data_IF_343199010579
#
_entry.id   IF_343199010579
#
_cell.length_a   1.000
_cell.length_b   1.000
_cell.length_c   1.000
_cell.angle_alpha   90.00
_cell.angle_beta   90.00
_cell.angle_gamma   90.00
#
_symmetry.space_group_name_H-M   'P 1'
#
loop_
_entity.id
_entity.type
_entity.pdbx_description
1 polymer ?
#
# COMPACT_ATOMS: atom_id res chain seq x y z
N UNK A 1 -1.05 3.38 -28.35
CA UNK A 1 -1.14 2.47 -27.69
C UNK A 1 -2.48 3.06 -26.86
N UNK A 2 -3.49 2.25 -26.36
CA UNK A 2 -4.13 2.27 -25.12
C UNK A 2 -3.28 2.29 -23.80
N UNK A 3 -4.15 2.62 -23.03
CA UNK A 3 -3.70 2.28 -21.31
C UNK A 3 -4.62 1.88 -20.50
N UNK A 4 -4.54 0.47 -20.54
CA UNK A 4 -6.12 -0.48 -19.85
C UNK A 4 -5.64 -0.36 -18.59
N UNK A 5 -4.95 -0.24 -17.94
CA UNK A 5 -4.82 -0.45 -16.62
C UNK A 5 -5.00 1.19 -15.47
N UNK A 6 -5.74 2.04 -16.66
CA UNK A 6 -6.24 3.56 -15.69
C UNK A 6 -7.35 3.03 -15.25
N UNK A 7 -8.26 2.46 -14.92
CA UNK A 7 -9.00 2.10 -14.06
C UNK A 7 -8.73 1.85 -12.72
N UNK A 8 -7.29 1.48 -12.04
CA UNK A 8 -6.23 1.01 -11.12
C UNK A 8 -5.33 2.00 -10.95
N UNK A 9 -6.66 3.39 -10.42
CA UNK A 9 -6.05 4.92 -10.16
C UNK A 9 -4.97 4.52 -8.82
N UNK A 10 -4.66 3.46 -7.81
CA UNK A 10 -4.33 3.23 -6.82
C UNK A 10 -2.48 3.63 -7.38
N UNK A 11 -2.32 2.90 -8.64
CA UNK A 11 -0.51 3.10 -8.88
C UNK A 11 -0.21 4.61 -9.18
N UNK A 12 -0.47 5.40 -10.26
CA UNK A 12 -0.06 6.51 -10.60
C UNK A 12 0.79 7.41 -9.62
N UNK A 13 -0.37 7.90 -9.07
CA UNK A 13 -0.38 8.70 -7.46
C UNK A 13 -0.88 8.47 -6.29
N UNK A 14 -0.35 8.49 -5.16
CA UNK A 14 -0.69 8.38 -4.09
C UNK A 14 -1.14 9.68 -3.24
N UNK A 15 -2.15 9.90 -2.56
CA UNK A 15 -2.48 10.57 -1.47
C UNK A 15 -1.47 10.93 -0.22
N UNK A 16 -0.65 11.45 0.68
CA UNK A 16 -0.13 11.63 1.28
C UNK A 16 -0.51 12.23 3.19
N UNK A 17 -1.16 12.28 3.62
CA UNK A 17 -1.79 13.50 3.97
C UNK A 17 -2.33 14.84 3.14
N UNK A 18 -1.47 15.74 3.13
CA UNK A 18 -2.16 16.74 2.64
C UNK A 18 -1.64 17.10 1.26
N UNK A 19 -0.45 15.71 0.89
CA UNK A 19 0.23 16.05 -0.04
C UNK A 19 0.32 14.70 -1.06
N UNK A 20 0.80 14.53 -2.18
CA UNK A 20 0.46 13.77 -3.44
C UNK A 20 1.86 13.21 -3.69
N UNK A 21 2.12 11.84 -3.84
CA UNK A 21 3.33 11.35 -4.13
C UNK A 21 2.71 10.75 -5.85
N UNK A 22 2.96 11.89 -6.57
CA UNK A 22 3.21 11.58 -8.63
C UNK A 22 4.49 10.84 -8.68
N UNK A 23 3.86 9.84 -9.04
CA UNK A 23 4.82 8.60 -9.03
C UNK A 23 5.60 8.24 -10.43
N UNK A 24 6.48 7.77 -10.15
CA UNK A 24 7.53 7.45 -11.45
C UNK A 24 7.22 5.95 -11.61
N UNK A 25 6.48 5.44 -12.62
CA UNK A 25 6.03 3.75 -12.52
C UNK A 25 7.13 3.11 -13.11
N UNK A 26 6.68 1.71 -12.28
CA UNK A 26 7.82 0.72 -13.12
C UNK A 26 7.81 0.02 -14.70
N UNK A 27 6.89 0.05 -15.38
CA UNK A 27 6.46 -0.14 -16.97
C UNK A 27 6.63 1.76 -17.73
N UNK A 28 6.96 1.57 -18.52
CA UNK A 28 7.09 3.06 -19.44
C UNK A 28 5.81 2.89 -19.82
N UNK A 29 5.09 1.53 -20.28
CA UNK A 29 3.96 1.47 -20.92
C UNK A 29 2.77 2.53 -19.62
N UNK A 30 2.65 2.22 -18.42
CA UNK A 30 2.30 2.91 -17.13
C UNK A 30 2.44 3.95 -16.93
N UNK A 31 3.91 4.36 -17.15
CA UNK A 31 4.25 5.76 -16.62
C UNK A 31 3.83 6.96 -17.60
N UNK A 32 2.67 6.23 -18.49
CA UNK A 32 1.99 7.49 -19.18
C UNK A 32 0.69 7.66 -18.87
N UNK A 33 0.17 7.20 -17.46
CA UNK A 33 -0.82 6.91 -17.09
C UNK A 33 -0.42 8.61 -15.73
N UNK A 34 0.83 8.27 -15.63
CA UNK A 34 1.22 9.89 -14.72
C UNK A 34 1.09 11.12 -15.26
N UNK A 35 0.56 10.85 -16.89
CA UNK A 35 0.82 12.12 -17.38
C UNK A 35 -0.64 13.10 -16.58
N UNK A 36 -1.80 12.24 -16.62
CA UNK A 36 -3.29 12.62 -16.14
C UNK A 36 -2.99 13.88 -14.25
N UNK A 37 -2.48 13.00 -13.46
CA UNK A 37 -1.82 13.24 -12.62
C UNK A 37 -1.27 14.58 -12.13
N UNK A 38 -0.37 14.27 -13.01
CA UNK A 38 0.52 15.85 -13.68
C UNK A 38 -0.27 16.87 -13.66
N UNK A 39 -1.00 17.08 -14.95
CA UNK A 39 -2.36 17.91 -15.58
C UNK A 39 -2.97 18.56 -13.88
N UNK A 40 -3.88 17.60 -13.30
CA UNK A 40 -4.33 17.75 -12.20
C UNK A 40 -3.50 18.48 -11.44
N UNK A 41 -2.57 18.12 -10.76
CA UNK A 41 -1.79 18.50 -9.63
C UNK A 41 -1.12 20.12 -9.80
N UNK A 42 -0.80 19.97 -11.28
CA UNK A 42 -0.27 21.77 -11.85
C UNK A 42 -1.88 22.55 -12.38
N UNK A 43 -2.61 22.27 -12.79
CA UNK A 43 -4.00 22.88 -13.40
C UNK A 43 -5.17 22.70 -12.92
N UNK A 44 -5.66 21.69 -12.20
CA UNK A 44 -6.66 21.92 -11.82
C UNK A 44 -7.37 23.04 -10.48
N UNK A 45 -8.49 23.66 -10.69
CA UNK A 45 -8.56 24.85 -9.92
C UNK A 45 -8.78 24.87 -8.69
N UNK A 46 -8.95 23.40 -8.02
CA UNK A 46 -8.99 22.75 -6.62
C UNK A 46 -7.42 22.27 -6.48
N UNK A 47 -6.86 22.01 -7.72
CA UNK A 47 -5.73 20.81 -6.64
C UNK A 47 -4.27 21.55 -7.21
N UNK A 48 -4.40 22.36 -8.55
CA UNK A 48 -3.52 22.90 -9.49
C UNK A 48 -2.45 24.08 -8.14
N UNK A 49 -1.50 23.82 -8.01
CA UNK A 49 -0.43 24.67 -6.92
C UNK A 49 -0.82 24.25 -6.14
N UNK A 50 -1.83 23.67 -5.31
CA UNK A 50 -2.35 23.76 -4.03
C UNK A 50 -1.66 22.24 -3.37
N UNK A 51 -1.71 21.43 -3.77
CA UNK A 51 -1.23 19.87 -3.58
C UNK A 51 0.31 19.92 -3.14
N UNK A 52 1.46 19.73 -2.08
CA UNK A 52 2.56 19.36 -2.35
C UNK A 52 2.55 18.32 -3.04
N UNK A 53 3.83 18.44 -3.43
CA UNK A 53 4.41 16.93 -4.38
C UNK A 53 5.47 16.30 -3.06
N UNK A 54 5.20 15.25 -3.24
CA UNK A 54 6.30 14.18 -2.08
C UNK A 54 7.07 13.40 -3.03
N UNK A 55 6.88 13.43 -4.44
CA UNK A 55 7.31 12.65 -5.45
C UNK A 55 6.81 13.58 -6.66
N UNK A 56 7.84 12.93 -7.79
CA UNK A 56 7.62 13.45 -8.89
C UNK A 56 7.58 12.84 -9.75
N UNK A 57 6.89 12.06 -10.98
CA UNK A 57 6.91 11.60 -12.37
C UNK A 57 8.54 11.38 -13.20
N UNK A 58 9.56 12.73 -12.82
CA UNK A 58 10.27 13.09 -13.41
C UNK A 58 11.72 12.51 -12.45
N UNK A 59 11.45 11.90 -11.01
CA UNK A 59 12.16 11.79 -10.66
C UNK A 59 13.13 9.83 -11.17
N UNK A 60 14.33 9.96 -10.83
CA UNK A 60 14.68 8.86 -11.84
C UNK A 60 14.56 7.02 -11.17
N UNK A 61 14.21 7.11 -10.28
CA UNK A 61 14.07 5.67 -9.48
C UNK A 61 12.47 5.63 -8.98
N UNK A 62 12.08 4.67 -8.93
CA UNK A 62 10.98 3.79 -9.39
C UNK A 62 9.91 4.14 -7.79
N UNK A 63 8.54 4.28 -8.21
CA UNK A 63 7.82 4.10 -6.81
C UNK A 63 5.95 3.95 -7.38
N UNK A 64 5.53 2.80 -6.93
CA UNK A 64 3.92 2.79 -7.17
C UNK A 64 3.45 3.02 -5.96
N UNK A 65 1.64 3.19 -6.46
CA UNK A 65 1.02 3.56 -4.96
C UNK A 65 0.58 2.58 -4.44
N UNK A 66 0.10 1.27 -5.00
CA UNK A 66 0.29 -0.36 -4.74
C UNK A 66 1.48 -0.42 -3.27
N UNK A 67 2.48 0.33 -3.45
CA UNK A 67 3.05 0.06 -2.16
C UNK A 67 2.88 0.86 -1.25
N UNK A 68 2.19 2.30 -1.05
CA UNK A 68 2.55 3.21 -0.44
C UNK A 68 0.97 3.01 0.42
N UNK A 69 1.53 2.77 1.92
CA UNK A 69 0.37 2.87 2.71
C UNK A 69 0.34 3.66 3.90
N UNK A 70 -0.97 4.47 3.86
CA UNK A 70 -0.81 5.31 4.71
C UNK A 70 -2.05 4.94 6.65
N UNK A 71 -0.75 4.67 7.15
CA UNK A 71 -1.37 3.62 8.28
C UNK A 71 -1.66 4.26 9.81
N UNK A 72 -0.96 5.84 10.09
CA UNK A 72 -1.41 6.76 11.00
C UNK A 72 -1.27 8.09 10.33
N UNK A 73 -1.81 9.40 11.61
CA UNK A 73 -0.75 10.72 11.06
C UNK A 73 0.23 10.55 11.26
N UNK A 74 1.33 9.60 12.02
CA UNK A 74 2.61 9.79 12.15
C UNK A 74 3.04 8.32 11.76
N UNK A 75 2.66 7.44 11.23
CA UNK A 75 3.41 6.63 10.59
C UNK A 75 3.30 5.98 8.96
N UNK A 76 3.77 5.90 8.00
CA UNK A 76 3.87 5.26 6.46
C UNK A 76 3.77 3.63 6.56
N UNK A 77 3.57 3.29 5.82
CA UNK A 77 4.40 1.45 5.55
C UNK A 77 4.68 1.94 3.90
N UNK A 78 5.85 1.26 3.30
CA UNK A 78 6.15 1.98 1.87
C UNK A 78 6.97 0.48 1.41
N UNK A 79 6.79 -0.26 0.91
CA UNK A 79 6.73 -1.96 0.18
C UNK A 79 8.28 -1.64 -0.90
N UNK A 80 9.30 -2.10 -0.33
CA UNK A 80 10.27 -2.59 -1.30
C UNK A 80 10.26 -3.41 -2.30
N UNK A 81 9.62 -3.53 -3.04
CA UNK A 81 9.23 -3.94 -4.16
C UNK A 81 10.43 -4.40 -5.97
N UNK A 82 9.42 -5.22 -6.49
CA UNK A 82 10.02 -5.09 -7.60
C UNK A 82 9.54 -3.88 -8.42
N UNK A 83 8.69 -3.28 -7.92
CA UNK A 83 7.78 -1.76 -8.54
C UNK A 83 8.40 -0.52 -8.02
N UNK A 84 8.96 -1.06 -6.95
CA UNK A 84 9.48 0.48 -5.85
C UNK A 84 10.74 0.19 -5.13
N UNK A 85 11.88 0.96 -5.38
CA UNK A 85 13.33 1.10 -5.49
C UNK A 85 13.68 1.80 -3.81
N UNK A 86 13.99 0.88 -3.09
CA UNK A 86 14.45 1.62 -2.03
C UNK A 86 15.31 3.16 -2.20
N UNK A 87 15.82 3.59 -2.53
CA UNK A 87 16.02 4.97 -3.02
C UNK A 87 15.15 5.68 -3.08
N UNK A 88 14.02 5.35 -3.65
CA UNK A 88 12.53 6.49 -4.10
C UNK A 88 11.91 6.34 -2.31
N UNK A 89 12.19 5.38 -1.62
CA UNK A 89 11.77 5.70 0.01
C UNK A 89 12.21 6.64 0.74
N UNK A 90 13.69 6.49 0.42
CA UNK A 90 14.37 7.89 0.99
C UNK A 90 14.31 9.06 0.19
N UNK A 91 14.52 9.02 -0.59
CA UNK A 91 13.40 10.76 -1.55
C UNK A 91 12.05 10.99 -1.43
N UNK A 92 11.35 9.97 -0.94
CA UNK A 92 10.00 10.62 -0.71
C UNK A 92 9.73 10.98 0.73
N UNK A 93 10.50 10.32 1.66
CA UNK A 93 10.79 10.64 3.65
C UNK A 93 11.36 12.56 3.45
N UNK A 94 12.58 12.28 2.91
CA UNK A 94 13.11 13.70 2.59
C UNK A 94 12.23 14.72 2.50
N UNK A 95 11.39 14.56 1.21
CA UNK A 95 9.99 15.42 0.59
C UNK A 95 9.08 15.63 1.58
N UNK A 96 8.70 14.79 2.69
CA UNK A 96 7.64 14.56 3.34
C UNK A 96 8.03 15.39 4.65
N UNK A 97 9.62 15.77 4.61
CA UNK A 97 10.19 16.00 6.03
C UNK A 97 10.30 17.49 5.55
N UNK A 98 10.85 17.86 4.35
CA UNK A 98 10.98 19.18 3.79
C UNK A 98 10.07 20.24 3.76
N UNK A 99 8.48 19.40 3.32
CA UNK A 99 7.23 19.75 2.62
C UNK A 99 6.14 19.71 4.10
N UNK A 100 6.97 19.28 5.60
CA UNK A 100 6.24 19.62 6.76
C UNK A 100 4.73 18.45 6.56
N UNK A 101 4.97 17.60 5.92
CA UNK A 101 3.75 16.64 5.82
C UNK A 101 3.24 16.24 7.35
N UNK A 102 3.72 15.74 8.02
CA UNK A 102 3.69 15.57 9.25
C UNK A 102 3.58 13.95 9.41
N UNK A 103 4.70 13.37 8.58
CA UNK A 103 4.30 12.06 9.15
C UNK A 103 6.32 11.96 9.68
N UNK A 104 6.14 11.23 10.97
CA UNK A 104 7.70 11.22 11.75
C UNK A 104 8.10 9.80 10.72
N UNK A 105 8.13 8.60 10.95
CA UNK A 105 8.40 7.27 10.10
C UNK A 105 7.87 6.36 9.03
N UNK A 106 8.35 5.89 8.43
CA UNK A 106 8.38 5.12 7.59
C UNK A 106 9.03 3.66 8.09
N UNK A 107 7.73 2.57 7.97
CA UNK A 107 8.11 1.45 7.68
C UNK A 107 8.46 0.58 6.42
N UNK A 108 9.40 0.54 5.85
CA UNK A 108 10.27 -0.05 4.93
C UNK A 108 10.02 -1.65 4.91
N UNK A 109 9.17 -2.29 4.28
CA UNK A 109 8.55 -3.70 3.75
C UNK A 109 9.42 -4.45 2.78
N UNK A 110 10.38 -4.65 2.89
CA UNK A 110 11.45 -5.41 2.02
C UNK A 110 11.01 -6.98 1.32
N UNK A 111 10.49 -7.03 0.45
CA UNK A 111 10.11 -8.34 -0.08
C UNK A 111 10.25 -8.68 -1.20
N UNK A 112 11.35 -7.67 -2.43
CA UNK A 112 11.87 -7.66 -3.69
C UNK A 112 12.17 -8.87 -4.05
N UNK A 113 12.86 -9.42 -3.23
CA UNK A 113 13.04 -11.08 -3.99
C UNK A 113 11.94 -12.06 -4.30
N UNK A 114 10.82 -11.53 -4.12
CA UNK A 114 9.26 -12.41 -4.28
C UNK A 114 9.00 -11.70 -5.13
N UNK A 115 8.88 -12.31 -6.79
CA UNK A 115 8.91 -11.46 -8.25
C UNK A 115 6.86 -12.12 -7.73
N UNK A 116 6.52 -12.69 -6.89
CA UNK A 116 5.20 -13.28 -7.27
C UNK A 116 4.23 -12.04 -6.74
N UNK A 117 4.47 -10.90 -6.31
CA UNK A 117 3.55 -10.16 -5.75
C UNK A 117 4.26 -9.18 -5.80
N UNK A 118 3.74 -7.89 -6.54
CA UNK A 118 3.66 -7.22 -7.26
C UNK A 118 3.48 -5.79 -6.41
N UNK A 119 2.94 -5.60 -5.67
CA UNK A 119 2.71 -4.48 -4.62
C UNK A 119 2.52 -4.90 -2.96
N UNK A 120 3.08 -3.79 -1.48
CA UNK A 120 2.94 -4.50 -0.27
C UNK A 120 1.06 -4.84 -0.22
N UNK A 121 0.37 -3.43 -1.23
CA UNK A 121 -1.08 -3.54 -0.75
C UNK A 121 -2.00 -5.01 -1.37
N UNK A 122 -1.25 -5.55 -2.16
CA UNK A 122 -1.50 -7.25 -2.68
C UNK A 122 -1.43 -8.43 -1.54
N UNK A 123 -0.76 -8.14 -0.57
CA UNK A 123 -0.34 -9.20 0.06
C UNK A 123 -0.45 -8.71 2.11
N UNK A 124 -1.09 -7.35 2.22
CA UNK A 124 -0.70 -6.39 3.44
C UNK A 124 -1.45 -4.93 3.22
N UNK A 125 -2.93 -5.24 4.24
CA UNK A 125 -3.76 -3.97 4.23
C UNK A 125 -4.00 -3.96 5.60
N UNK A 126 -4.54 -2.63 6.09
CA UNK A 126 -5.01 -2.12 7.08
C UNK A 126 -6.79 -2.15 7.03
N UNK A 127 -7.62 -3.25 7.82
CA UNK A 127 -8.64 -3.06 7.66
C UNK A 127 -9.74 -2.93 8.53
N UNK A 128 -8.92 -2.14 10.14
CA UNK A 128 -9.54 -1.83 11.62
C UNK A 128 -8.37 -1.22 11.90
N UNK A 129 -8.92 -0.67 13.30
CA UNK A 129 -7.79 0.56 14.30
C UNK A 129 -6.23 -1.04 14.22
N UNK A 130 -6.96 -2.18 14.74
CA UNK A 130 -6.26 -3.02 15.31
C UNK A 130 -5.80 -4.39 14.32
N UNK A 131 -6.45 -4.28 12.92
CA UNK A 131 -6.75 -5.48 12.34
C UNK A 131 -6.17 -5.25 10.74
N UNK A 132 -5.37 -6.01 10.48
CA UNK A 132 -4.87 -6.12 8.95
C UNK A 132 -4.98 -7.45 8.47
N UNK A 133 -5.12 -7.89 7.09
CA UNK A 133 -5.11 -8.24 6.21
C UNK A 133 -3.72 -8.61 5.63
N UNK A 134 -3.26 -10.13 5.75
CA UNK A 134 -2.09 -10.53 5.33
C UNK A 134 -2.11 -12.05 4.79
N UNK A 135 -1.34 -12.03 3.61
CA UNK A 135 -0.81 -13.44 2.62
C UNK A 135 0.21 -13.71 3.64
N UNK A 136 -0.21 -15.15 3.28
CA UNK A 136 0.87 -16.29 4.60
C UNK A 136 1.97 -16.47 4.05
N UNK A 137 1.85 -16.47 2.49
CA UNK A 137 3.56 -16.35 2.25
C UNK A 137 4.19 -15.56 2.50
N UNK A 138 4.11 -14.01 2.42
CA UNK A 138 5.27 -13.34 3.09
C UNK A 138 5.41 -13.01 4.22
N UNK A 139 4.91 -14.08 5.73
CA UNK A 139 5.39 -13.62 6.60
C UNK A 139 6.96 -14.13 6.72
N UNK A 140 6.95 -15.24 6.15
CA UNK A 140 8.31 -16.27 6.55
C UNK A 140 9.62 -15.03 6.11
N UNK A 141 9.93 -14.53 4.87
CA UNK A 141 10.88 -14.09 4.18
C UNK A 141 11.14 -12.52 4.89
N UNK A 142 9.90 -11.80 5.24
CA UNK A 142 9.96 -10.32 5.26
C UNK A 142 10.79 -9.61 6.25
N UNK A 143 11.23 -8.67 5.98
CA UNK A 143 12.47 -7.78 6.49
C UNK A 143 11.84 -6.69 6.60
N UNK A 144 11.93 -5.87 7.56
CA UNK A 144 11.00 -4.01 7.88
C UNK A 144 11.96 -3.48 8.58
N UNK A 145 12.06 -2.34 8.18
CA UNK A 145 12.98 -1.28 8.61
C UNK A 145 12.25 0.00 9.00
N UNK A 146 12.32 0.62 9.93
CA UNK A 146 12.25 1.62 10.49
C UNK A 146 13.34 2.68 10.00
N UNK A 147 12.54 3.54 8.92
CA UNK A 147 13.25 4.54 8.21
C UNK A 147 12.68 6.15 8.83
N UNK A 148 13.79 6.72 9.61
CA UNK A 148 13.39 8.35 10.16
C UNK A 148 14.32 9.08 9.82
N UNK A 149 13.90 10.56 9.90
CA UNK A 149 14.78 11.55 9.66
C UNK A 149 14.55 12.47 10.37
N UNK A 150 16.28 12.42 10.82
CA UNK A 150 16.31 13.70 12.26
C UNK A 150 17.55 13.92 12.32
N UNK A 151 17.28 16.04 12.57
CA UNK A 151 18.43 16.57 12.11
C UNK A 151 19.24 16.43 10.54
N UNK A 152 18.62 16.68 9.25
CA UNK A 152 18.64 16.41 8.43
C UNK A 152 19.26 15.10 7.95
N UNK A 153 19.38 14.10 8.23
CA UNK A 153 20.05 12.65 7.96
C UNK A 153 18.74 11.70 8.22
N UNK A 154 19.00 10.67 7.32
CA UNK A 154 18.14 9.37 7.32
C UNK A 154 18.61 8.27 8.47
N UNK A 155 18.08 8.27 8.92
CA UNK A 155 18.03 6.67 10.15
C UNK A 155 17.40 5.68 10.01
N UNK A 156 18.08 4.41 9.50
CA UNK A 156 17.64 3.15 9.10
C UNK A 156 17.47 2.18 10.19
N UNK A 157 17.22 1.72 10.70
CA UNK A 157 17.15 0.13 11.82
C UNK A 157 15.77 -0.79 11.10
N UNK A 158 16.99 -1.46 11.30
CA UNK A 158 16.16 -3.24 11.08
C UNK A 158 15.61 -3.56 12.10
N UNK A 159 14.30 -3.79 11.66
CA UNK A 159 13.23 -4.05 12.76
C UNK A 159 13.38 -5.54 13.27
N UNK A 160 13.47 -6.36 14.24
CA UNK A 160 14.02 -7.28 14.47
C UNK A 160 12.51 -8.26 15.41
N UNK A 161 11.43 -8.74 15.09
CA UNK A 161 10.67 -9.16 16.00
C UNK A 161 9.25 -10.06 15.34
N UNK A 162 8.38 -9.78 16.20
CA UNK A 162 7.06 -10.40 16.03
C UNK A 162 6.36 -8.98 14.87
N UNK A 163 5.22 -9.79 13.51
CA UNK A 163 5.28 -8.03 12.99
C UNK A 163 3.97 -7.81 13.45
N UNK A 164 2.89 -8.26 14.26
CA UNK A 164 2.15 -7.78 14.68
C UNK A 164 2.32 -6.83 15.96
N UNK A 165 3.23 -7.53 16.75
CA UNK A 165 4.16 -6.33 18.08
C UNK A 165 4.44 -5.54 17.53
N UNK A 166 5.18 -5.34 16.40
CA UNK A 166 5.79 -4.28 15.89
C UNK A 166 4.84 -2.87 15.34
N UNK A 167 3.73 -3.59 14.34
CA UNK A 167 2.85 -2.69 14.31
C UNK A 167 1.97 -1.96 15.13
N UNK A 168 1.78 -2.78 16.59
CA UNK A 168 1.09 -2.58 17.44
C UNK A 168 1.61 -1.39 18.54
N UNK A 169 2.74 -1.72 18.45
CA UNK A 169 3.59 -0.45 19.20
C UNK A 169 4.02 0.63 17.98
N UNK A 170 3.95 0.73 17.07
CA UNK A 170 4.29 2.10 15.93
C UNK A 170 2.77 2.81 15.86
N UNK A 171 1.61 1.83 16.27
CA UNK A 171 0.25 2.40 16.14
C UNK A 171 -0.26 2.94 17.58
N UNK A 172 0.68 2.46 18.27
CA UNK A 172 0.11 2.66 19.59
C UNK A 172 -0.87 2.04 20.19
N UNK A 173 -1.27 1.21 20.06
CA UNK A 173 -2.16 -0.38 20.44
C UNK A 173 -1.32 -1.11 21.14
N UNK A 174 -2.54 -1.70 22.26
CA UNK A 174 -1.69 -3.62 22.72
C UNK A 174 -2.12 -4.59 21.97
N UNK A 175 -2.65 -4.48 21.01
CA UNK A 175 -2.45 -5.84 19.92
C UNK A 175 -3.24 -5.29 18.76
N UNK A 176 -2.20 -5.76 17.44
CA UNK A 176 -2.51 -6.30 16.17
C UNK A 176 -3.18 -7.54 15.86
N UNK A 177 -4.03 -7.80 15.17
CA UNK A 177 -4.24 -9.34 14.30
C UNK A 177 -4.35 -8.85 12.90
N UNK A 178 -3.22 -10.26 12.93
CA UNK A 178 -2.83 -10.53 11.58
C UNK A 178 -3.89 -11.47 10.72
N UNK A 179 -5.01 -10.92 9.78
CA UNK A 179 -5.63 -11.71 9.26
C UNK A 179 -4.92 -12.77 8.18
N UNK A 180 -5.36 -14.00 8.02
CA UNK A 180 -4.38 -14.39 7.07
C UNK A 180 -5.90 -14.58 5.76
N UNK A 181 -5.60 -14.33 4.83
CA UNK A 181 -6.34 -14.51 3.20
C UNK A 181 -5.91 -15.91 3.07
N UNK A 182 -7.25 -16.14 2.83
CA UNK A 182 -7.64 -17.98 2.41
C UNK A 182 -7.67 -18.76 3.74
N UNK A 183 -7.07 -18.41 5.33
CA UNK A 183 -7.91 -19.61 5.95
C UNK A 183 -6.97 -20.60 6.44
N UNK A 184 -5.41 -20.41 6.31
CA UNK A 184 -4.27 -21.01 6.52
C UNK A 184 -4.35 -22.44 5.20
N UNK A 185 -5.15 -22.65 4.58
CA UNK A 185 -5.26 -23.53 3.66
C UNK A 185 -4.18 -22.94 2.45
N UNK A 186 -3.10 -23.86 2.06
CA UNK A 186 -2.48 -22.63 1.15
C UNK A 186 -2.85 -23.20 -0.32
N UNK A 187 -3.52 -23.92 -0.80
CA UNK A 187 -4.70 -24.15 -2.24
C UNK A 187 -5.72 -22.77 -2.18
N UNK A 188 -6.53 -22.51 -1.39
CA UNK A 188 -7.02 -21.35 -1.02
C UNK A 188 -6.49 -20.01 -0.86
N UNK A 189 -5.25 -19.67 -0.09
CA UNK A 189 -4.58 -19.00 -0.11
C UNK A 189 -4.20 -18.50 -1.30
N UNK A 190 -3.76 -19.39 -2.18
CA UNK A 190 -2.87 -18.95 -3.53
C UNK A 190 -4.12 -18.66 -4.22
N UNK A 191 -5.72 -19.33 -4.49
CA UNK A 191 -6.63 -18.81 -5.34
C UNK A 191 -7.28 -17.51 -4.82
N UNK A 192 -7.54 -16.96 -3.40
CA UNK A 192 -7.38 -15.88 -3.12
C UNK A 192 -6.93 -14.96 -3.44
N UNK A 193 -5.38 -15.09 -3.02
CA UNK A 193 -4.44 -13.96 -3.45
C UNK A 193 -4.38 -13.83 -4.61
N UNK A 194 -4.87 -14.94 -5.67
CA UNK A 194 -4.37 -14.57 -6.74
C UNK A 194 -5.91 -13.37 -7.31
N UNK A 195 -6.76 -13.60 -6.76
CA UNK A 195 -7.98 -12.89 -6.98
C UNK A 195 -8.35 -11.40 -5.64
N UNK A 196 -6.68 -10.97 -5.39
CA UNK A 196 -6.82 -10.06 -4.95
C UNK A 196 -7.19 -9.61 -3.33
N UNK A 197 -7.63 -11.20 -2.38
CA UNK A 197 -8.78 -11.77 -1.34
C UNK A 197 -7.52 -10.37 -0.41
N UNK A 198 -6.50 -10.13 -0.41
CA UNK A 198 -5.78 -8.99 0.90
C UNK A 198 -5.77 -7.75 0.17
N UNK A 199 -6.27 -7.34 -0.82
CA UNK A 199 -5.88 -6.22 -0.81
C UNK A 199 -7.80 -5.49 -1.03
N UNK A 200 -7.78 -5.35 0.54
CA UNK A 200 -9.50 -5.13 0.77
C UNK A 200 -9.37 -3.86 0.58
N UNK A 201 -10.11 -2.48 0.19
CA UNK A 201 -10.78 -1.15 0.48
C UNK A 201 -11.06 -0.92 1.83
N UNK A 202 -11.02 -0.53 2.97
CA UNK A 202 -11.49 0.04 3.92
C UNK A 202 -11.99 1.49 3.33
N UNK A 203 -13.41 1.35 3.79
CA UNK A 203 -14.31 2.71 3.54
C UNK A 203 -14.97 3.15 5.32
N UNK A 204 -14.87 2.66 5.99
CA UNK A 204 -14.58 2.87 7.84
C UNK A 204 -13.57 1.88 8.67
N UNK A 205 -13.55 2.73 9.55
CA UNK A 205 -12.91 1.22 10.57
C UNK A 205 -13.75 -0.38 10.98
N UNK A 206 -13.59 -1.03 10.26
CA UNK A 206 -13.86 -2.35 9.96
C UNK A 206 -15.27 -2.69 9.27
N UNK A 207 -15.35 -1.82 8.09
CA UNK A 207 -16.71 -1.95 7.06
C UNK A 207 -15.20 -1.96 6.24
N UNK A 208 -15.27 -2.84 5.54
CA UNK A 208 -14.62 -3.21 3.90
C UNK A 208 -15.58 -3.57 2.46
N UNK A 209 -14.73 -2.98 1.42
CA UNK A 209 -15.11 -3.73 0.22
C UNK A 209 -14.84 -4.56 -0.23
N UNK A 210 -14.98 -5.81 -0.76
CA UNK A 210 -14.29 -6.66 -1.30
C UNK A 210 -15.00 -7.04 -2.13
N UNK A 211 -14.70 -8.39 -2.76
CA UNK A 211 -14.49 -9.21 -4.21
C UNK A 211 -15.36 -10.48 -3.59
N UNK A 212 -16.65 -10.76 -3.96
CA UNK A 212 -17.93 -11.72 -3.52
C UNK A 212 -16.99 -13.11 -3.66
N UNK A 213 -16.20 -13.18 -4.60
CA UNK A 213 -15.17 -14.10 -5.25
C UNK A 213 -14.19 -15.38 -4.37
N UNK A 214 -13.74 -14.21 -2.68
CA UNK A 214 -12.76 -14.24 -2.07
C UNK A 214 -13.49 -15.33 -1.06
N UNK A 215 -14.42 -16.04 -1.20
CA UNK A 215 -15.17 -17.07 0.07
C UNK A 215 -15.08 -17.14 1.67
N UNK A 216 -13.63 -17.52 1.52
CA UNK A 216 -12.97 -18.41 2.50
C UNK A 216 -12.59 -16.88 3.09
N UNK A 217 -11.37 -16.22 2.79
CA UNK A 217 -10.96 -14.79 3.80
C UNK A 217 -12.32 -13.68 3.89
N UNK A 218 -13.29 -13.89 3.02
CA UNK A 218 -14.60 -12.95 3.16
C UNK A 218 -14.85 -13.64 5.11
N UNK A 219 -15.60 -14.39 4.80
CA UNK A 219 -16.18 -15.37 5.85
C UNK A 219 -15.14 -15.34 7.10
N UNK A 220 -13.58 -15.33 7.17
CA UNK A 220 -13.11 -15.11 8.07
C UNK A 220 -12.95 -13.48 8.46
N UNK A 221 -12.84 -12.84 7.75
CA UNK A 221 -13.43 -10.85 7.98
C UNK A 221 -14.74 -10.86 8.68
N UNK A 222 -15.39 -11.59 8.13
CA UNK A 222 -16.77 -11.39 8.91
C UNK A 222 -16.92 -12.41 10.63
N UNK A 223 -16.33 -12.99 10.10
CA UNK A 223 -16.11 -13.71 11.88
C UNK A 223 -15.27 -12.83 12.78
N UNK A 224 -14.79 -11.76 12.41
CA UNK A 224 -13.63 -11.37 13.04
C UNK A 224 -14.54 -9.80 13.33
N UNK A 225 -15.53 -9.88 12.60
CA UNK A 225 -16.48 -8.87 13.44
C UNK A 225 -16.64 -7.12 12.33
N UNK A 226 -16.20 -7.46 11.26
CA UNK A 226 -16.22 -6.87 9.88
C UNK A 226 -17.25 -6.66 8.99
N UNK A 227 -17.87 -5.69 8.81
CA UNK A 227 -19.17 -5.56 7.50
C UNK A 227 -18.57 -5.53 6.40
N UNK A 228 -18.95 -6.19 5.57
CA UNK A 228 -18.72 -6.86 4.35
C UNK A 228 -19.18 -6.14 3.00
N UNK A 229 -19.07 -5.00 2.28
CA UNK A 229 -19.57 -4.80 0.92
C UNK A 229 -18.94 -5.54 -0.16
N UNK A 230 -19.63 -6.58 -0.52
CA UNK A 230 -18.99 -7.96 -1.49
C UNK A 230 -19.72 -7.16 -3.23
N UNK A 231 -19.04 -6.96 -3.67
CA UNK A 231 -19.13 -6.59 -5.23
C UNK A 231 -19.23 -7.85 -6.30
N UNK A 232 -19.51 -7.74 -6.93
CA UNK A 232 -19.35 -8.73 -8.44
C UNK A 232 -18.08 -8.20 -9.14
N UNK A 233 -17.35 -8.49 -9.48
CA UNK A 233 -15.84 -8.38 -10.51
C UNK A 233 -15.46 -9.07 -11.21
N UNK A 234 -16.59 -10.13 -12.28
CA UNK A 234 -15.95 -11.30 -12.70
C UNK A 234 -15.19 -10.42 -14.08
N UNK A 235 -15.30 -9.50 -14.40
CA UNK A 235 -14.34 -8.54 -15.63
C UNK A 235 -13.59 -8.18 -14.79
N UNK A 236 -13.50 -7.12 -13.58
CA UNK A 236 -12.58 -6.35 -13.40
C UNK A 236 -11.30 -6.89 -12.93
N UNK A 237 -11.59 -8.20 -12.41
CA UNK A 237 -10.43 -9.09 -11.65
C UNK A 237 -9.51 -9.71 -12.91
N UNK A 238 -9.69 -9.45 -14.21
CA UNK A 238 -8.88 -9.90 -14.86
C UNK A 238 -8.01 -8.75 -15.23
N UNK A 239 -7.81 -7.93 -14.45
CA UNK A 239 -6.52 -6.85 -15.11
C UNK A 239 -6.16 -7.45 -13.63
N UNK A 240 -6.00 -8.16 -12.21
CA UNK A 240 -5.33 -8.37 -11.35
C UNK A 240 -5.23 -7.25 -10.29
N UNK A 241 -6.45 -6.84 -9.84
CA UNK A 241 -6.14 -5.82 -8.76
C UNK A 241 -7.97 -5.74 -8.43
N UNK A 242 -7.98 -5.78 -6.78
CA UNK A 242 -8.80 -5.53 -5.81
C UNK A 242 -9.52 -4.44 -6.12
N UNK A 243 -10.75 -4.08 -4.62
CA UNK A 243 -11.01 -2.87 -5.12
C UNK A 243 -10.35 -1.24 -4.26
N UNK A 244 -9.05 -1.91 -3.99
CA UNK A 244 -8.64 -0.99 -3.25
C UNK A 244 -7.47 -0.50 -3.94
#
# INVERSE_FOLDING_TARGET
DPMPNLYFTRDPFATIGNAVSLNHMYSETRNRETLYGKYIFTHHPEYGGKVPLVYNREETTRIEGGDELVLSKDVLAVGISQRTDAASIEKLLVNIFEQHVGFKKVLAFEFANNRKFMHLDTVFTMVDYDKFTIHPEIEGDLRVFSVTYENDTLHIEEEHGDLAELLAANLGLEKVELIRCGGGDMVAAGREQWNDGSNTLTIAPGVVVVYKRNTITNAILESKGLRLIKIGGSELVRGRGGPR
#
